data_IF_544613406935
#
_entry.id   IF_544613406935
#
_cell.length_a   1.000
_cell.length_b   1.000
_cell.length_c   1.000
_cell.angle_alpha   90.00
_cell.angle_beta   90.00
_cell.angle_gamma   90.00
#
_symmetry.space_group_name_H-M   'P 1'
#
loop_
_entity.id
_entity.type
_entity.pdbx_description
1 polymer ?
#
# COMPACT_ATOMS: atom_id res chain seq x y z
N UNK A 1 -4.40 -15.83 -1.67
CA UNK A 1 -3.14 -14.99 -1.83
C UNK A 1 -3.48 -14.16 -0.95
N UNK A 2 -1.97 -13.44 -0.71
CA UNK A 2 -1.96 -13.12 0.56
C UNK A 2 -1.95 -11.39 0.25
N UNK A 3 -2.43 -10.43 0.44
CA UNK A 3 -2.74 -9.72 0.36
C UNK A 3 -2.18 -8.21 1.35
N UNK A 4 -1.53 -6.98 0.52
CA UNK A 4 -1.28 -5.89 1.69
C UNK A 4 -1.78 -5.12 1.46
N UNK A 5 -2.97 -4.06 1.90
CA UNK A 5 -2.97 -2.73 1.71
C UNK A 5 -2.64 -2.00 2.79
N UNK A 6 -1.75 -1.12 2.09
CA UNK A 6 -0.58 -0.49 2.83
C UNK A 6 -1.26 1.19 2.53
N UNK A 7 -1.18 2.11 3.60
CA UNK A 7 -1.37 3.50 3.39
C UNK A 7 -0.13 4.22 4.18
N UNK A 8 0.48 4.79 3.85
CA UNK A 8 0.97 5.79 4.17
C UNK A 8 0.78 6.98 4.24
N UNK A 9 0.15 7.16 5.80
CA UNK A 9 -0.10 8.21 6.48
C UNK A 9 0.71 9.54 6.66
N UNK A 10 0.33 10.87 7.19
CA UNK A 10 0.87 11.62 7.25
C UNK A 10 2.17 12.19 8.22
N UNK A 11 2.09 11.62 9.75
CA UNK A 11 2.50 10.95 10.99
C UNK A 11 1.56 10.01 11.65
N UNK A 12 2.61 9.76 12.59
CA UNK A 12 1.66 8.35 13.62
C UNK A 12 0.76 9.70 14.19
N UNK A 13 -0.23 8.81 14.52
CA UNK A 13 -1.68 9.86 15.18
C UNK A 13 -2.62 8.94 15.60
N UNK A 14 -4.01 9.38 16.49
CA UNK A 14 -5.11 8.53 16.79
C UNK A 14 -5.86 8.79 15.33
N UNK A 15 -5.67 10.06 15.34
CA UNK A 15 -6.50 10.05 13.40
C UNK A 15 -5.90 9.35 12.38
N UNK A 16 -4.74 9.03 12.40
CA UNK A 16 -4.19 7.68 11.24
C UNK A 16 -4.21 6.65 11.25
N UNK A 17 -5.95 7.14 10.75
CA UNK A 17 -7.06 5.60 10.40
C UNK A 17 -6.85 5.23 8.93
N UNK A 18 -6.40 4.09 8.24
CA UNK A 18 -6.30 3.58 7.43
C UNK A 18 -7.75 2.83 6.83
N UNK A 19 -8.90 4.41 6.60
CA UNK A 19 -10.12 4.00 6.44
C UNK A 19 -10.27 3.51 4.89
N UNK A 20 -9.52 3.73 4.06
CA UNK A 20 -9.68 3.23 2.55
C UNK A 20 -9.09 1.75 2.26
N UNK A 21 -8.08 1.61 3.11
CA UNK A 21 -7.66 0.33 3.24
C UNK A 21 -8.79 -1.12 3.97
N UNK A 22 -8.71 -0.53 4.70
CA UNK A 22 -10.13 -1.00 5.85
C UNK A 22 -11.27 -1.51 4.81
N UNK A 23 -12.00 -0.44 4.57
CA UNK A 23 -13.08 -0.58 3.93
C UNK A 23 -12.72 -1.49 2.70
N UNK A 24 -11.71 -1.80 2.15
CA UNK A 24 -11.57 -2.84 0.73
C UNK A 24 -11.30 -4.18 1.13
N UNK A 25 -10.64 -4.08 2.77
CA UNK A 25 -10.54 -5.47 3.65
C UNK A 25 -11.74 -5.98 3.90
N UNK A 26 -12.75 -4.97 4.21
CA UNK A 26 -13.96 -5.04 4.75
C UNK A 26 -14.89 -6.03 3.58
N UNK A 27 -14.84 -5.47 2.23
CA UNK A 27 -15.84 -5.75 1.23
C UNK A 27 -14.72 -6.88 0.90
N UNK A 28 -13.29 -7.28 0.93
CA UNK A 28 -13.38 -8.52 0.58
C UNK A 28 -14.06 -9.97 0.87
N UNK A 29 -14.16 -11.22 0.53
CA UNK A 29 -14.72 -12.41 0.39
C UNK A 29 -13.67 -12.60 1.91
N UNK A 30 -14.78 -13.47 2.68
CA UNK A 30 -13.83 -14.57 4.12
C UNK A 30 -12.71 -15.25 4.04
N UNK A 31 -12.45 -15.38 2.85
CA UNK A 31 -11.26 -16.13 2.41
C UNK A 31 -9.94 -15.19 2.54
N UNK A 32 -10.09 -14.23 1.79
CA UNK A 32 -9.13 -13.45 1.18
C UNK A 32 -9.01 -12.89 2.29
N UNK A 33 -9.96 -12.37 3.06
CA UNK A 33 -9.47 -10.93 4.41
C UNK A 33 -9.01 -11.80 5.16
N UNK A 34 -9.50 -13.10 5.41
CA UNK A 34 -7.99 -13.86 6.15
C UNK A 34 -6.35 -14.11 5.81
N UNK A 35 -6.54 -13.60 4.86
CA UNK A 35 -4.69 -13.59 4.04
C UNK A 35 -5.10 -12.46 3.79
N UNK A 36 -5.56 -11.57 4.22
CA UNK A 36 -5.30 -9.88 3.90
C UNK A 36 -4.55 -9.03 5.05
N UNK A 37 -3.64 -8.20 5.13
CA UNK A 37 -2.97 -7.68 6.16
C UNK A 37 -3.38 -6.17 5.97
N UNK A 38 -3.77 -5.08 6.61
CA UNK A 38 -3.54 -3.61 6.82
C UNK A 38 -2.35 -3.40 6.84
N UNK A 39 -1.54 -2.62 6.55
CA UNK A 39 0.12 -2.20 6.74
C UNK A 39 -0.18 -0.65 6.75
N UNK A 40 0.32 -0.08 8.40
CA UNK A 40 0.32 1.46 8.48
C UNK A 40 1.79 1.47 7.99
N UNK A 41 2.25 2.83 7.19
CA UNK A 41 3.17 3.15 6.72
C UNK A 41 3.75 4.65 7.48
N UNK A 42 4.47 4.80 7.94
CA UNK A 42 4.61 6.56 8.50
C UNK A 42 6.00 7.20 8.00
N UNK A 43 6.25 8.80 7.34
CA UNK A 43 7.04 9.22 6.90
C UNK A 43 8.22 9.32 7.34
N UNK A 44 8.32 8.96 8.61
CA UNK A 44 9.23 9.24 10.00
C UNK A 44 10.33 7.90 9.73
N UNK A 45 9.77 6.62 9.71
CA UNK A 45 10.29 5.57 8.75
C UNK A 45 11.29 5.96 8.04
N UNK A 46 12.38 5.27 7.54
CA UNK A 46 13.25 4.77 6.17
C UNK A 46 12.59 4.00 5.50
N UNK A 47 12.82 4.39 4.00
CA UNK A 47 11.80 3.94 3.04
C UNK A 47 12.42 2.54 2.71
N UNK A 48 13.63 1.92 3.21
CA UNK A 48 13.76 0.30 3.13
C UNK A 48 13.20 -0.55 3.92
N UNK A 49 12.89 0.32 5.69
CA UNK A 49 12.11 -0.34 6.35
C UNK A 49 10.39 -0.61 5.87
N UNK A 50 10.12 0.59 5.09
CA UNK A 50 8.33 0.28 4.72
C UNK A 50 9.12 -1.36 3.49
N UNK A 51 10.12 -1.07 2.75
CA UNK A 51 10.41 -2.31 1.86
C UNK A 51 9.89 -3.65 2.88
N UNK A 52 10.66 -3.49 3.84
CA UNK A 52 11.21 -4.83 4.53
C UNK A 52 9.83 -5.26 4.93
N UNK A 53 9.04 -4.27 5.62
CA UNK A 53 7.72 -4.63 6.23
C UNK A 53 6.31 -4.52 5.23
N UNK A 54 6.66 -4.45 4.08
CA UNK A 54 5.37 -4.86 2.54
C UNK A 54 6.29 -6.19 2.06
N UNK A 55 7.53 -6.45 2.16
CA UNK A 55 7.77 -7.92 1.27
C UNK A 55 7.74 -9.25 2.56
N UNK A 56 7.47 -8.14 4.06
CA UNK A 56 7.06 -9.21 5.28
C UNK A 56 6.16 -10.75 4.81
N UNK A 57 5.93 -11.78 4.64
CA UNK A 57 5.03 -13.06 5.03
C UNK A 57 5.10 -13.03 3.28
N UNK A 58 5.74 -12.73 2.56
CA UNK A 58 5.56 -12.88 0.65
C UNK A 58 4.36 -13.06 0.16
N UNK A 59 3.98 -11.42 0.41
CA UNK A 59 3.05 -11.02 -0.45
C UNK A 59 2.55 -11.35 -1.90
N UNK A 60 1.47 -11.41 -2.72
CA UNK A 60 1.43 -11.95 -3.97
C UNK A 60 0.44 -10.67 -4.29
N UNK A 61 0.19 -9.73 -3.36
CA UNK A 61 -0.48 -8.31 -3.97
C UNK A 61 -0.15 -7.48 -2.80
N UNK A 62 0.08 -6.19 -3.58
CA UNK A 62 0.29 -5.00 -2.47
C UNK A 62 -0.75 -3.88 -3.01
N UNK A 63 -1.78 -3.38 -2.46
CA UNK A 63 -2.30 -2.15 -2.78
C UNK A 63 -2.16 -0.94 -2.09
N UNK A 64 -2.11 0.21 -2.49
CA UNK A 64 -2.00 1.60 -2.36
C UNK A 64 -3.00 2.51 -2.62
N UNK A 65 -3.60 3.49 -1.88
CA UNK A 65 -4.33 4.34 -1.68
C UNK A 65 -3.24 5.35 -1.80
N UNK A 66 -3.49 6.42 -3.41
CA UNK A 66 -2.27 7.92 -3.12
C UNK A 66 -3.58 8.86 -2.99
N UNK A 67 -2.94 9.46 -2.13
CA UNK A 67 -3.57 10.80 -2.11
C UNK A 67 -2.12 11.89 -2.28
N UNK A 68 -2.32 13.30 -2.23
CA UNK A 68 -1.56 14.25 -2.52
C UNK A 68 0.03 14.25 -1.60
N UNK A 69 -0.39 13.97 -1.18
CA UNK A 69 0.75 13.99 0.01
C UNK A 69 1.71 12.44 -0.23
N UNK A 70 1.21 11.36 -0.31
CA UNK A 70 2.28 10.36 -0.54
C UNK A 70 2.33 10.22 -1.80
N UNK A 71 1.81 9.96 -2.93
CA UNK A 71 1.94 9.91 -4.25
C UNK A 71 3.29 9.66 -4.35
N UNK A 72 4.22 10.62 -4.53
CA UNK A 72 5.61 10.35 -4.82
C UNK A 72 6.33 9.26 -4.08
N UNK A 73 6.21 9.19 -2.79
CA UNK A 73 7.17 8.32 -2.11
C UNK A 73 6.47 6.90 -2.46
N UNK A 74 5.25 6.97 -2.64
CA UNK A 74 5.14 5.33 -2.88
C UNK A 74 5.15 5.34 -4.42
N UNK A 75 4.73 6.09 -4.97
CA UNK A 75 5.28 5.17 -6.60
C UNK A 75 7.12 5.35 -6.45
N UNK A 76 7.55 5.71 -5.87
CA UNK A 76 9.16 5.16 -6.11
C UNK A 76 9.49 3.77 -4.91
N UNK A 77 8.84 4.16 -4.28
CA UNK A 77 8.19 2.51 -3.68
C UNK A 77 8.16 1.22 -4.33
N UNK A 78 7.12 1.31 -5.18
CA UNK A 78 6.71 0.90 -6.00
C UNK A 78 7.62 0.28 -6.91
N UNK A 79 8.71 1.56 -7.68
CA UNK A 79 9.29 1.26 -8.75
C UNK A 79 10.50 0.15 -7.90
N UNK A 80 11.06 0.40 -6.72
CA UNK A 80 11.92 -0.46 -5.90
C UNK A 80 11.29 -2.06 -5.87
N UNK A 81 10.10 -1.71 -5.42
CA UNK A 81 9.36 -3.15 -5.24
C UNK A 81 9.39 -4.14 -6.44
N UNK A 82 9.11 -3.36 -7.17
CA UNK A 82 9.41 -4.38 -9.12
C UNK A 82 10.39 -4.47 -9.53
N UNK A 83 11.56 -3.76 -8.58
CA UNK A 83 13.16 -4.44 -8.93
C UNK A 83 13.21 -5.73 -8.54
N UNK A 84 12.60 -5.51 -7.07
CA UNK A 84 13.31 -6.50 -6.12
C UNK A 84 12.11 -7.86 -6.30
N UNK A 85 10.81 -7.73 -6.41
CA UNK A 85 10.13 -8.58 -6.58
C UNK A 85 9.26 -8.63 -7.60
N UNK A 86 9.37 -9.19 -8.63
CA UNK A 86 8.90 -8.24 -10.23
C UNK A 86 7.11 -9.22 -10.20
N UNK A 87 6.82 -10.59 -9.51
CA UNK A 87 5.62 -10.92 -9.59
C UNK A 87 5.36 -10.54 -8.54
N UNK A 88 5.15 -9.38 -7.93
CA UNK A 88 4.27 -9.04 -7.18
C UNK A 88 3.25 -8.26 -8.07
N UNK A 89 1.83 -8.01 -7.87
CA UNK A 89 1.01 -7.58 -8.26
C UNK A 89 0.84 -6.17 -7.19
N UNK A 90 1.26 -5.19 -8.26
CA UNK A 90 0.99 -3.76 -7.48
C UNK A 90 -0.21 -3.17 -8.06
N UNK A 91 -1.00 -2.54 -7.25
CA UNK A 91 -2.43 -1.94 -7.56
C UNK A 91 -2.20 -0.37 -7.13
N UNK A 92 -2.89 0.70 -7.25
CA UNK A 92 -3.02 2.20 -7.23
C UNK A 92 -4.15 2.25 -7.22
N UNK A 93 -5.11 2.67 -5.98
CA UNK A 93 -6.05 3.54 -5.96
C UNK A 93 -6.25 5.11 -5.65
N UNK A 94 -7.22 5.83 -5.71
CA UNK A 94 -7.35 6.86 -4.70
C UNK A 94 -7.85 7.64 -5.65
N UNK A 95 -8.10 9.14 -4.93
CA UNK A 95 -8.13 10.21 -5.93
C UNK A 95 -6.57 10.49 -7.10
N UNK A 96 -5.20 10.54 -6.06
CA UNK A 96 -4.41 10.74 -7.45
C UNK A 96 -4.66 9.52 -8.52
N UNK A 97 -4.41 8.34 -7.78
CA UNK A 97 -4.95 7.34 -9.24
C UNK A 97 -5.76 7.84 -10.26
N UNK A 98 -7.32 8.04 -9.81
CA UNK A 98 -8.11 8.13 -10.75
C UNK A 98 -7.84 9.57 -11.44
N UNK A 99 -7.19 10.85 -11.08
CA UNK A 99 -7.22 12.36 -11.51
C UNK A 99 -5.43 12.04 -12.63
N UNK A 100 -4.47 10.98 -12.10
CA UNK A 100 -3.60 10.96 -13.26
C UNK A 100 -3.05 9.71 -13.27
N UNK A 101 -4.39 8.74 -14.36
CA UNK A 101 -4.10 7.38 -14.29
C UNK A 101 -2.75 7.01 -14.97
N UNK A 102 -2.03 7.54 -16.26
CA UNK A 102 -0.70 6.96 -16.57
C UNK A 102 0.22 7.70 -15.97
N UNK A 103 -0.16 8.24 -14.88
CA UNK A 103 2.00 8.33 -13.94
C UNK A 103 1.39 7.88 -12.70
N UNK A 104 0.66 6.77 -12.56
CA UNK A 104 0.35 5.67 -11.90
C UNK A 104 1.65 4.83 -11.82
N UNK A 105 1.45 3.25 -11.07
CA UNK A 105 2.26 1.91 -10.80
C UNK A 105 2.43 1.80 -12.71
#
# INVERSE_FOLDING_TARGET
>A
MKIVLATLHVRPSAQAVPLAAGCLAAALPEAQRRNCKLLDLFPEQDPDTWLEQLLENDPDLIAFPLYSWNRLPILDLARRLRQIRPAILLVAGGPEASATPRETL
#
